data_IF_828715660720
#
_entry.id   IF_828715660720
#
_cell.length_a   1.000
_cell.length_b   1.000
_cell.length_c   1.000
_cell.angle_alpha   90.00
_cell.angle_beta   90.00
_cell.angle_gamma   90.00
#
_symmetry.space_group_name_H-M   'P 1'
#
loop_
_entity.id
_entity.type
_entity.pdbx_description
1 polymer ?
#
# COMPACT_ATOMS: atom_id res chain seq x y z
N UNK A 1 2.78 -10.64 -27.55
CA UNK A 1 4.11 -10.10 -27.12
C UNK A 1 4.72 -11.64 -27.29
N UNK A 2 6.05 -10.90 -28.16
CA UNK A 2 7.18 -11.75 -28.39
C UNK A 2 7.96 -12.33 -26.92
N UNK A 3 7.56 -13.57 -26.60
CA UNK A 3 8.25 -13.67 -24.96
C UNK A 3 8.98 -15.30 -25.25
N UNK A 4 10.03 -15.59 -24.12
CA UNK A 4 10.87 -16.28 -25.04
C UNK A 4 10.50 -17.55 -24.41
N UNK A 5 9.47 -17.80 -23.06
CA UNK A 5 8.96 -18.88 -22.61
C UNK A 5 7.22 -18.88 -23.00
N UNK A 6 6.73 -20.32 -22.83
CA UNK A 6 5.50 -20.46 -23.18
C UNK A 6 4.73 -20.13 -22.25
N UNK A 7 3.31 -19.86 -22.46
CA UNK A 7 2.43 -19.37 -21.55
C UNK A 7 1.72 -19.63 -20.02
N UNK A 8 2.11 -21.56 -19.91
CA UNK A 8 1.87 -22.21 -19.36
C UNK A 8 3.07 -21.80 -18.19
N UNK A 9 4.52 -22.21 -18.85
CA UNK A 9 5.58 -21.88 -17.51
C UNK A 9 5.72 -20.78 -17.02
N UNK A 10 4.81 -19.37 -18.03
CA UNK A 10 5.58 -18.50 -17.22
C UNK A 10 4.44 -18.69 -16.24
N UNK A 11 3.08 -18.87 -16.56
CA UNK A 11 1.87 -19.23 -15.36
C UNK A 11 2.26 -19.88 -14.56
N UNK A 12 2.96 -21.40 -14.30
CA UNK A 12 3.37 -21.86 -13.69
C UNK A 12 4.53 -20.96 -12.39
N UNK A 13 5.07 -20.34 -12.90
CA UNK A 13 6.31 -19.22 -12.06
C UNK A 13 5.67 -17.86 -11.12
N UNK A 14 3.87 -17.58 -11.56
CA UNK A 14 3.19 -16.96 -11.38
C UNK A 14 2.34 -17.38 -9.89
N UNK A 15 2.06 -18.23 -10.55
CA UNK A 15 1.21 -18.99 -9.34
C UNK A 15 1.85 -19.41 -8.18
N UNK A 16 3.47 -19.65 -8.58
CA UNK A 16 4.09 -20.26 -7.46
C UNK A 16 4.34 -18.93 -6.22
N UNK A 17 3.84 -17.92 -7.04
CA UNK A 17 4.08 -16.80 -6.01
C UNK A 17 2.94 -16.12 -5.17
N UNK A 18 1.91 -17.10 -5.60
CA UNK A 18 0.56 -17.24 -4.58
C UNK A 18 0.24 -17.83 -3.17
N UNK A 19 -0.39 -17.42 -2.94
CA UNK A 19 -0.89 -18.33 -1.39
C UNK A 19 -2.03 -18.88 -1.64
N UNK A 20 -2.29 -19.98 -1.19
CA UNK A 20 -3.63 -21.04 -1.21
C UNK A 20 -4.73 -20.14 -1.37
N UNK A 21 -5.18 -19.34 -0.43
CA UNK A 21 -6.43 -18.63 -0.65
C UNK A 21 -6.48 -17.88 -1.66
N UNK A 22 -5.80 -17.01 -2.52
CA UNK A 22 -5.28 -16.67 -3.92
C UNK A 22 -5.64 -17.46 -4.80
N UNK A 23 -5.06 -18.86 -4.48
CA UNK A 23 -5.14 -19.98 -5.89
C UNK A 23 -6.44 -20.48 -5.57
N UNK A 24 -7.46 -20.96 -4.57
CA UNK A 24 -8.45 -20.98 -4.41
C UNK A 24 -9.59 -20.16 -4.87
N UNK A 25 -9.39 -18.81 -5.01
CA UNK A 25 -10.19 -17.64 -4.92
C UNK A 25 -10.21 -17.41 -6.54
N UNK A 26 -9.07 -18.05 -7.84
CA UNK A 26 -9.05 -17.90 -9.14
C UNK A 26 -9.89 -19.13 -9.48
N UNK A 27 -9.76 -20.10 -8.74
CA UNK A 27 -10.45 -21.61 -8.63
C UNK A 27 -11.68 -21.17 -8.78
N UNK A 28 -12.25 -20.07 -8.15
CA UNK A 28 -13.54 -19.87 -8.02
C UNK A 28 -13.87 -18.77 -9.07
N UNK A 29 -13.41 -18.36 -9.43
CA UNK A 29 -13.60 -17.29 -10.73
C UNK A 29 -13.92 -18.07 -11.96
N UNK A 30 -12.96 -18.61 -11.92
CA UNK A 30 -12.65 -20.08 -12.96
C UNK A 30 -14.12 -21.14 -12.93
N UNK A 31 -14.79 -20.80 -12.06
CA UNK A 31 -15.79 -21.65 -11.79
C UNK A 31 -15.61 -23.46 -11.86
N UNK A 32 -14.63 -23.51 -11.77
CA UNK A 32 -13.97 -25.14 -11.11
C UNK A 32 -14.29 -25.79 -10.14
N UNK A 33 -14.14 -26.78 -10.08
CA UNK A 33 -14.98 -27.91 -8.80
C UNK A 33 -14.38 -28.89 -8.62
N UNK A 34 -13.93 -29.64 -7.33
CA UNK A 34 -13.35 -30.28 -6.73
C UNK A 34 -11.61 -30.08 -6.25
N UNK A 35 -11.62 -28.79 -6.25
CA UNK A 35 -9.96 -28.37 -5.88
C UNK A 35 -9.82 -28.08 -4.30
N UNK A 36 -11.18 -28.62 -3.34
CA UNK A 36 -10.93 -27.66 -2.09
C UNK A 36 -9.63 -28.68 -0.90
N UNK A 37 -9.55 -29.88 -2.05
CA UNK A 37 -8.90 -30.71 -1.04
C UNK A 37 -7.14 -30.55 -1.32
N UNK A 38 -7.24 -29.93 -2.39
CA UNK A 38 -5.55 -29.90 -3.39
C UNK A 38 -4.93 -29.31 -2.14
N UNK A 39 -3.21 -29.43 -2.39
CA UNK A 39 -2.33 -28.64 -1.76
C UNK A 39 -2.09 -27.33 -2.54
N UNK A 40 -0.91 -26.74 -2.45
CA UNK A 40 -0.38 -25.69 -3.11
C UNK A 40 -0.37 -26.03 -4.50
N UNK A 41 0.86 -26.84 -4.60
CA UNK A 41 1.06 -27.61 -6.25
C UNK A 41 0.19 -28.33 -6.47
N UNK A 42 -0.60 -28.94 -6.04
CA UNK A 42 -1.80 -29.31 -7.01
C UNK A 42 -2.91 -28.85 -7.37
N UNK A 43 -2.94 -27.54 -6.97
CA UNK A 43 -3.81 -26.09 -7.32
C UNK A 43 -3.15 -25.54 -8.30
N UNK A 44 -1.96 -25.52 -8.73
CA UNK A 44 -1.27 -25.14 -9.64
C UNK A 44 -1.74 -25.79 -10.54
N UNK A 45 -0.74 -26.97 -10.43
CA UNK A 45 -1.55 -28.19 -11.97
C UNK A 45 -2.81 -28.48 -11.96
N UNK A 46 -3.72 -28.00 -11.23
CA UNK A 46 -4.82 -28.24 -11.37
C UNK A 46 -5.68 -26.63 -12.25
N UNK A 47 -5.29 -25.72 -11.68
CA UNK A 47 -5.70 -24.94 -12.82
C UNK A 47 -5.26 -24.66 -14.21
N UNK A 48 -3.81 -25.29 -14.32
CA UNK A 48 -3.23 -24.76 -15.41
C UNK A 48 -3.82 -26.18 -16.31
N UNK A 49 -3.93 -27.21 -15.98
CA UNK A 49 -4.52 -27.87 -16.41
C UNK A 49 -6.19 -28.13 -16.76
N UNK A 50 -6.60 -27.01 -16.71
CA UNK A 50 -8.20 -26.88 -16.27
C UNK A 50 -8.66 -25.75 -17.78
N UNK A 51 -7.42 -25.17 -18.16
CA UNK A 51 -7.61 -23.99 -19.05
C UNK A 51 -6.66 -24.45 -20.39
N UNK A 52 -7.76 -23.96 -21.35
CA UNK A 52 -7.38 -24.08 -22.95
C UNK A 52 -6.07 -22.61 -23.04
N UNK A 53 -5.09 -22.43 -24.40
CA UNK A 53 -3.92 -21.72 -24.30
C UNK A 53 -4.59 -20.53 -24.62
N UNK A 54 -5.72 -20.12 -25.29
CA UNK A 54 -6.26 -18.68 -25.12
C UNK A 54 -6.71 -18.51 -23.98
N UNK A 55 -7.40 -19.41 -22.94
CA UNK A 55 -7.87 -18.67 -21.62
C UNK A 55 -6.46 -17.93 -21.05
N UNK A 56 -5.15 -19.54 -20.79
CA UNK A 56 -4.04 -19.31 -20.45
C UNK A 56 -3.67 -17.68 -20.84
N UNK A 57 -3.77 -17.34 -22.24
CA UNK A 57 -3.39 -16.21 -22.26
C UNK A 57 -3.83 -15.03 -21.93
N UNK A 58 -4.92 -14.74 -22.19
CA UNK A 58 -6.06 -13.90 -21.02
C UNK A 58 -5.91 -13.85 -19.86
N UNK A 59 -5.57 -14.77 -19.26
CA UNK A 59 -5.06 -15.11 -17.61
C UNK A 59 -3.86 -13.69 -17.51
N UNK A 60 -2.98 -14.47 -18.17
CA UNK A 60 -1.39 -13.74 -18.00
C UNK A 60 -1.71 -12.28 -18.31
N UNK A 61 -2.59 -11.08 -19.37
CA UNK A 61 -2.89 -10.15 -19.51
C UNK A 61 -3.26 -9.58 -18.24
N UNK A 62 -4.05 -10.51 -17.51
CA UNK A 62 -5.16 -10.02 -16.64
C UNK A 62 -4.50 -9.91 -15.12
N UNK A 63 -3.66 -10.81 -15.05
CA UNK A 63 -3.01 -10.90 -13.60
C UNK A 63 -1.52 -10.89 -13.34
N UNK A 64 -0.77 -11.04 -14.40
CA UNK A 64 1.08 -10.79 -14.37
C UNK A 64 1.16 -9.65 -13.59
N UNK A 65 1.01 -8.34 -14.14
CA UNK A 65 1.29 -7.42 -14.04
C UNK A 65 0.82 -7.26 -11.99
N UNK A 66 0.22 -7.39 -11.84
CA UNK A 66 -0.77 -7.69 -10.07
C UNK A 66 0.15 -8.28 -9.20
N UNK A 67 0.67 -9.51 -9.87
CA UNK A 67 1.54 -10.51 -8.77
C UNK A 67 3.01 -10.38 -8.80
N UNK A 68 3.53 -10.15 -9.81
CA UNK A 68 4.85 -9.35 -10.08
C UNK A 68 4.46 -7.94 -9.34
N UNK A 69 4.14 -6.93 -9.34
CA UNK A 69 4.02 -6.05 -8.43
C UNK A 69 3.97 -6.07 -6.49
N UNK A 70 2.90 -7.16 -7.03
CA UNK A 70 3.38 -7.62 -4.89
C UNK A 70 4.13 -7.72 -4.70
N UNK A 71 5.18 -9.04 -5.40
CA UNK A 71 6.50 -9.23 -4.89
C UNK A 71 7.62 -8.84 -4.89
N UNK A 72 7.53 -7.70 -5.89
CA UNK A 72 8.81 -6.73 -5.99
C UNK A 72 8.48 -5.34 -4.89
N UNK A 73 6.84 -5.21 -4.61
CA UNK A 73 6.94 -4.46 -3.60
C UNK A 73 7.46 -5.05 -2.07
N UNK A 74 7.17 -6.28 -1.55
CA UNK A 74 7.98 -7.13 -0.70
C UNK A 74 9.27 -7.33 -0.98
N UNK A 75 9.96 -7.50 -1.94
CA UNK A 75 11.21 -7.05 -2.15
C UNK A 75 11.84 -5.71 -2.04
N UNK A 76 11.03 -4.48 -1.95
CA UNK A 76 11.37 -3.11 -2.17
C UNK A 76 11.44 -2.92 -0.31
N UNK A 77 10.64 -3.69 0.44
CA UNK A 77 9.99 -3.44 1.21
C UNK A 77 11.43 -4.13 2.68
N UNK A 78 12.02 -4.85 1.83
CA UNK A 78 13.09 -6.00 2.14
C UNK A 78 14.15 -5.11 2.16
N UNK A 79 14.90 -4.01 1.28
CA UNK A 79 15.51 -3.58 0.68
C UNK A 79 15.36 -2.08 2.13
N UNK A 80 14.46 -1.53 2.13
CA UNK A 80 14.23 -0.64 3.27
C UNK A 80 14.07 -0.80 4.13
N UNK A 81 14.57 -1.94 5.09
CA UNK A 81 14.28 -2.74 6.49
C UNK A 81 12.95 -2.68 6.64
N UNK A 82 11.72 -2.39 6.05
CA UNK A 82 10.46 -2.67 6.70
C UNK A 82 9.61 -3.94 6.71
N UNK A 83 10.81 -4.98 5.86
CA UNK A 83 10.44 -6.41 6.24
C UNK A 83 10.82 -6.82 7.33
N UNK A 84 9.57 -8.41 7.93
CA UNK A 84 10.86 -9.25 8.78
C UNK A 84 12.18 -9.66 8.51
N UNK A 85 12.28 -10.44 7.57
CA UNK A 85 13.53 -10.67 7.13
C UNK A 85 14.15 -9.63 6.14
N UNK A 86 15.17 -9.91 6.71
CA UNK A 86 16.29 -8.86 6.17
C UNK A 86 17.58 -9.11 5.47
N UNK A 87 18.22 -8.49 4.16
CA UNK A 87 19.27 -9.20 3.52
C UNK A 87 20.52 -9.39 4.40
N UNK A 88 21.10 -10.07 4.63
CA UNK A 88 22.38 -10.26 5.69
C UNK A 88 23.45 -9.64 4.83
N UNK A 89 23.40 -10.61 3.48
CA UNK A 89 24.51 -10.17 2.63
C UNK A 89 24.21 -10.55 1.23
N UNK A 90 24.84 -10.19 0.32
CA UNK A 90 25.29 -10.44 -1.27
C UNK A 90 26.15 -10.99 -1.34
N UNK A 91 26.96 -11.92 -2.05
CA UNK A 91 27.98 -12.15 -2.31
C UNK A 91 27.85 -12.67 -4.07
N UNK A 92 29.15 -11.98 -4.57
CA UNK A 92 29.15 -12.54 -6.11
C UNK A 92 29.97 -13.50 -6.12
N UNK A 93 29.21 -15.06 -6.64
CA UNK A 93 29.50 -16.47 -6.03
C UNK A 93 30.59 -16.61 -7.02
N UNK A 94 30.34 -16.02 -9.11
CA UNK A 94 31.23 -16.04 -10.22
C UNK A 94 30.03 -15.09 -11.03
N UNK A 95 31.61 -14.02 -11.00
CA UNK A 95 31.84 -12.69 -11.43
C UNK A 95 31.50 -13.08 -13.02
N UNK A 96 32.24 -13.78 -13.72
CA UNK A 96 32.23 -14.45 -15.33
C UNK A 96 30.48 -14.44 -15.83
N UNK A 97 29.92 -15.57 -14.84
CA UNK A 97 28.80 -15.50 -15.19
C UNK A 97 27.67 -14.94 -14.30
N UNK A 98 27.51 -14.06 -13.71
CA UNK A 98 27.34 -13.00 -13.63
C UNK A 98 26.20 -13.43 -12.29
N UNK A 99 26.74 -14.62 -11.26
CA UNK A 99 26.14 -15.03 -10.46
C UNK A 99 26.12 -14.48 -9.39
N UNK A 100 25.14 -14.45 -8.50
CA UNK A 100 24.68 -13.96 -7.27
C UNK A 100 24.28 -14.91 -6.28
N UNK A 101 24.66 -15.00 -4.92
CA UNK A 101 24.40 -15.13 -3.58
C UNK A 101 23.69 -14.10 -2.58
N UNK A 102 22.43 -14.59 -2.34
CA UNK A 102 21.96 -13.60 -1.24
C UNK A 102 20.98 -14.46 0.32
N UNK A 103 22.43 -14.52 1.14
CA UNK A 103 21.92 -14.37 2.30
C UNK A 103 20.35 -13.72 3.32
N UNK A 104 19.66 -13.92 3.67
CA UNK A 104 18.60 -13.94 4.79
C UNK A 104 18.46 -14.32 6.10
N UNK A 105 17.86 -13.31 6.93
CA UNK A 105 17.51 -13.44 8.23
C UNK A 105 16.49 -13.08 8.60
N UNK A 106 15.65 -14.16 9.02
CA UNK A 106 14.63 -13.73 9.68
C UNK A 106 14.30 -14.17 11.10
N UNK A 107 13.28 -13.49 11.98
CA UNK A 107 13.46 -13.64 13.21
C UNK A 107 13.11 -15.10 14.31
N UNK A 108 13.12 -16.17 13.35
CA UNK A 108 13.50 -17.63 13.55
C UNK A 108 14.02 -18.80 12.41
N UNK A 109 14.27 -18.18 11.21
CA UNK A 109 14.57 -18.89 9.96
C UNK A 109 15.85 -17.70 9.11
N UNK A 110 16.58 -18.77 8.43
CA UNK A 110 17.60 -18.77 7.56
C UNK A 110 17.25 -18.86 6.43
N UNK A 111 17.84 -17.91 5.31
CA UNK A 111 17.33 -18.34 3.77
C UNK A 111 18.27 -17.83 3.07
N UNK A 112 18.46 -18.48 1.71
CA UNK A 112 19.66 -18.66 0.75
C UNK A 112 18.78 -18.38 -0.48
N UNK A 113 19.72 -17.22 -0.98
CA UNK A 113 19.17 -17.52 -2.87
C UNK A 113 20.13 -17.20 -3.68
N UNK A 114 19.84 -17.92 -4.72
CA UNK A 114 21.05 -18.08 -5.79
C UNK A 114 20.63 -17.61 -6.97
N UNK A 115 20.99 -16.62 -7.90
CA UNK A 115 20.69 -15.74 -9.30
C UNK A 115 21.74 -15.80 -10.09
N UNK A 116 22.06 -16.14 -11.40
CA UNK A 116 22.22 -16.16 -12.58
C UNK A 116 21.58 -15.00 -13.17
N UNK A 117 21.89 -14.07 -13.74
CA UNK A 117 21.50 -13.24 -15.14
C UNK A 117 22.57 -12.57 -15.82
N UNK A 118 22.99 -13.14 -16.76
CA UNK A 118 23.31 -13.03 -18.01
C UNK A 118 22.88 -12.85 -19.39
N UNK A 119 23.52 -11.78 -20.51
CA UNK A 119 22.82 -11.99 -21.71
C UNK A 119 22.47 -13.30 -22.37
N UNK A 120 23.42 -14.17 -21.80
CA UNK A 120 22.72 -15.72 -22.83
C UNK A 120 21.77 -16.32 -21.93
N UNK A 121 21.13 -15.65 -20.85
CA UNK A 121 20.40 -16.57 -19.79
C UNK A 121 19.20 -15.44 -19.45
N UNK A 122 19.19 -14.72 -19.85
CA UNK A 122 18.25 -13.34 -19.39
C UNK A 122 16.73 -13.70 -19.67
N UNK A 123 16.48 -14.29 -21.10
CA UNK A 123 15.31 -14.97 -20.92
C UNK A 123 14.64 -16.13 -19.94
N UNK A 124 15.77 -16.77 -19.67
CA UNK A 124 15.14 -17.84 -18.42
C UNK A 124 16.21 -17.79 -17.43
N UNK A 125 16.26 -17.29 -16.67
CA UNK A 125 17.41 -16.86 -15.46
C UNK A 125 17.88 -18.00 -14.69
N UNK A 126 18.95 -18.46 -14.42
CA UNK A 126 19.10 -19.77 -13.58
C UNK A 126 19.16 -19.15 -12.18
N UNK A 127 18.02 -19.41 -11.37
CA UNK A 127 17.76 -19.64 -9.83
C UNK A 127 17.96 -20.16 -9.04
N UNK A 128 17.66 -20.11 -7.73
CA UNK A 128 17.68 -21.04 -6.73
C UNK A 128 17.50 -20.63 -5.82
N UNK A 129 15.84 -20.99 -4.92
CA UNK A 129 16.34 -20.13 -3.74
C UNK A 129 15.41 -21.09 -2.39
N UNK A 130 15.91 -21.45 -1.58
CA UNK A 130 15.10 -22.46 -0.26
C UNK A 130 13.78 -22.07 0.06
N UNK A 131 13.51 -20.77 -0.20
CA UNK A 131 11.85 -20.34 0.19
C UNK A 131 11.15 -20.96 -0.38
N UNK A 132 9.99 -20.79 0.51
CA UNK A 132 8.70 -21.81 -0.10
C UNK A 132 8.53 -21.56 -1.68
N UNK A 133 8.17 -20.04 -2.43
CA UNK A 133 8.15 -20.12 -3.80
C UNK A 133 9.50 -20.08 -4.66
N UNK A 134 10.59 -19.85 -3.92
CA UNK A 134 11.55 -19.72 -5.01
C UNK A 134 11.95 -21.54 -5.14
N UNK A 135 11.73 -22.61 -4.37
CA UNK A 135 12.06 -23.53 -4.37
C UNK A 135 11.14 -24.15 -5.23
N UNK A 136 10.08 -23.76 -5.90
CA UNK A 136 9.55 -23.74 -7.28
C UNK A 136 9.52 -23.35 -8.44
N UNK A 137 10.82 -22.32 -8.53
CA UNK A 137 11.03 -21.62 -9.58
C UNK A 137 10.16 -20.01 -9.62
N UNK A 138 9.21 -19.81 -8.60
CA UNK A 138 8.42 -19.32 -8.05
C UNK A 138 9.22 -17.82 -8.34
N UNK A 139 8.51 -16.17 -8.74
CA UNK A 139 8.90 -15.30 -8.64
C UNK A 139 8.90 -14.51 -6.97
N UNK A 140 9.68 -15.42 -6.49
CA UNK A 140 9.85 -15.55 -5.31
C UNK A 140 10.16 -13.51 -4.98
N UNK A 141 10.41 -13.11 -3.61
CA UNK A 141 10.76 -11.45 -3.38
C UNK A 141 12.15 -11.63 -3.13
N UNK A 142 12.99 -12.60 -2.82
CA UNK A 142 14.33 -13.07 -3.10
C UNK A 142 14.82 -13.00 -4.99
N UNK A 143 14.05 -13.39 -5.48
CA UNK A 143 14.44 -13.37 -6.83
C UNK A 143 14.56 -11.76 -7.37
N UNK A 144 13.57 -11.00 -6.87
CA UNK A 144 13.33 -9.53 -6.81
C UNK A 144 14.78 -9.01 -6.52
N UNK A 145 15.09 -9.49 -5.24
CA UNK A 145 16.26 -8.71 -4.35
C UNK A 145 17.47 -8.70 -5.59
N UNK A 146 17.70 -10.17 -6.14
CA UNK A 146 18.88 -10.56 -6.86
C UNK A 146 18.47 -9.69 -8.17
N UNK A 147 17.42 -9.74 -8.74
CA UNK A 147 17.06 -9.18 -10.17
C UNK A 147 17.55 -7.97 -9.67
N UNK A 148 17.28 -6.61 -8.72
CA UNK A 148 17.83 -5.57 -8.58
C UNK A 148 19.32 -5.73 -8.40
N UNK A 149 20.16 -6.56 -8.09
CA UNK A 149 21.16 -6.42 -7.67
C UNK A 149 21.73 -6.58 -8.62
N UNK A 150 21.41 -7.40 -9.41
CA UNK A 150 22.01 -7.56 -11.00
C UNK A 150 21.92 -6.77 -11.77
N UNK A 151 20.63 -5.96 -11.54
CA UNK A 151 20.28 -4.52 -12.79
C UNK A 151 21.23 -3.38 -12.15
N UNK A 152 21.95 -3.42 -10.94
CA UNK A 152 22.35 -2.15 -10.27
C UNK A 152 23.96 -2.25 -10.54
N UNK A 153 24.26 -3.65 -10.86
CA UNK A 153 25.91 -3.86 -10.65
C UNK A 153 25.96 -3.81 -12.58
N UNK A 154 24.75 -3.62 -13.03
CA UNK A 154 25.03 -3.82 -14.48
C UNK A 154 25.35 -5.03 -15.27
N UNK A 155 24.63 -6.20 -14.97
CA UNK A 155 24.95 -7.30 -15.66
C UNK A 155 23.56 -7.25 -16.80
N UNK A 156 22.75 -6.84 -16.75
CA UNK A 156 22.07 -5.99 -17.75
C UNK A 156 21.58 -5.04 -18.12
N UNK A 157 20.57 -4.46 -19.01
CA UNK A 157 19.85 -3.34 -19.19
C UNK A 157 18.17 -3.96 -19.24
N UNK A 158 17.20 -3.07 -18.49
CA UNK A 158 16.11 -3.11 -17.91
C UNK A 158 15.30 -3.54 -19.40
N UNK A 159 15.92 -2.53 -20.04
CA UNK A 159 15.26 -2.71 -21.54
C UNK A 159 15.72 -4.46 -22.01
N UNK A 160 16.06 -5.19 -22.00
CA UNK A 160 16.70 -6.39 -22.32
C UNK A 160 15.55 -7.09 -21.71
N UNK A 161 15.09 -6.89 -20.32
CA UNK A 161 14.28 -7.94 -19.71
C UNK A 161 12.95 -8.18 -20.58
N UNK A 162 12.48 -9.59 -20.87
CA UNK A 162 11.45 -9.96 -21.80
C UNK A 162 10.67 -10.70 -20.97
N UNK A 163 11.17 -11.81 -19.76
CA UNK A 163 10.54 -12.50 -19.20
C UNK A 163 9.20 -12.31 -18.61
N UNK A 164 8.81 -11.06 -18.15
CA UNK A 164 7.71 -10.82 -17.52
C UNK A 164 7.60 -8.99 -17.46
N UNK A 165 6.14 -8.85 -17.31
CA UNK A 165 5.83 -7.35 -17.11
C UNK A 165 6.08 -6.68 -16.10
N UNK A 166 7.46 -5.70 -15.98
CA UNK A 166 7.98 -4.94 -14.63
C UNK A 166 6.50 -3.69 -14.72
N UNK A 167 6.12 -3.37 -13.22
CA UNK A 167 5.38 -1.94 -13.29
C UNK A 167 6.12 -1.46 -13.75
N UNK A 168 5.33 0.45 -14.60
CA UNK A 168 5.40 0.80 -15.16
C UNK A 168 6.60 1.94 -14.05
N UNK A 169 6.01 2.47 -12.96
CA UNK A 169 6.97 2.77 -12.01
C UNK A 169 8.19 2.22 -11.37
N UNK A 170 8.30 1.25 -12.02
CA UNK A 170 9.54 0.41 -11.40
C UNK A 170 11.20 0.98 -11.37
N UNK A 171 11.09 1.43 -12.73
CA UNK A 171 12.59 2.06 -12.86
C UNK A 171 12.94 3.14 -11.63
N UNK A 172 11.87 3.90 -11.68
CA UNK A 172 11.59 5.43 -10.20
C UNK A 172 11.42 4.64 -8.88
N UNK A 173 10.93 3.85 -8.78
CA UNK A 173 10.53 3.12 -7.06
C UNK A 173 12.25 2.31 -6.86
N UNK A 174 12.83 1.82 -7.61
CA UNK A 174 14.55 1.71 -7.56
C UNK A 174 15.48 2.63 -7.78
N UNK A 175 15.53 4.12 -8.20
CA UNK A 175 15.84 5.13 -8.63
C UNK A 175 17.15 5.18 -7.88
N UNK A 176 16.93 5.01 -6.05
CA UNK A 176 17.70 5.66 -5.35
C UNK A 176 18.45 4.35 -4.69
N UNK A 177 18.13 3.13 -4.92
CA UNK A 177 18.95 1.96 -4.84
C UNK A 177 19.92 1.95 -4.90
N UNK A 178 21.51 1.54 -4.20
CA UNK A 178 22.64 1.56 -4.30
C UNK A 178 23.01 0.34 -3.60
N UNK A 179 24.31 -0.08 -4.40
CA UNK A 179 25.00 -1.08 -3.87
C UNK A 179 26.12 -0.97 -3.11
N UNK A 180 26.07 -1.61 -1.55
CA UNK A 180 27.32 -0.70 -0.70
C UNK A 180 28.40 -1.96 -0.70
N UNK A 181 29.01 -1.84 -0.62
CA UNK A 181 30.42 -2.63 -0.40
C UNK A 181 31.08 -2.20 1.19
N UNK A 182 30.68 -3.47 2.03
CA UNK A 182 31.77 -3.53 3.30
C UNK A 182 32.44 -4.49 3.56
N UNK A 183 33.80 -4.48 3.34
CA UNK A 183 34.94 -5.61 3.61
C UNK A 183 34.37 -7.05 2.59
N UNK A 184 34.44 -6.92 0.80
CA UNK A 184 34.09 -7.60 0.36
C UNK A 184 32.53 -8.19 0.26
N UNK A 185 32.10 -7.55 0.84
CA UNK A 185 30.19 -8.25 0.53
C UNK A 185 29.62 -6.82 0.51
N UNK A 186 28.86 -7.02 0.11
CA UNK A 186 27.50 -6.49 -1.12
C UNK A 186 26.46 -6.24 0.02
N UNK A 187 25.72 -5.31 -0.23
CA UNK A 187 24.01 -4.75 0.48
C UNK A 187 23.42 -4.15 -0.46
N UNK A 188 22.25 -4.11 -0.63
CA UNK A 188 21.40 -2.98 -1.10
C UNK A 188 20.81 -2.19 -0.04
N UNK A 189 21.03 -0.95 -0.46
CA UNK A 189 20.55 0.12 0.54
C UNK A 189 19.84 1.47 -0.24
N UNK A 190 18.77 1.55 0.14
CA UNK A 190 17.78 2.83 0.01
C UNK A 190 18.26 4.36 0.46
N UNK A 191 18.71 5.01 -0.53
CA UNK A 191 19.65 6.76 -0.77
C UNK A 191 18.48 7.59 -1.13
N UNK A 192 17.37 6.87 -0.57
CA UNK A 192 16.38 8.16 -0.49
C UNK A 192 16.88 8.89 0.62
N UNK A 193 16.25 10.58 0.95
CA UNK A 193 16.49 11.02 2.36
C UNK A 193 15.73 10.32 3.30
N UNK A 194 16.66 9.30 4.28
CA UNK A 194 16.33 8.64 4.90
C UNK A 194 14.55 8.45 5.38
N UNK A 195 13.93 7.33 4.95
CA UNK A 195 12.85 7.12 5.76
C UNK A 195 12.62 7.59 7.01
N UNK A 196 12.57 8.94 7.17
CA UNK A 196 12.57 9.55 8.56
C UNK A 196 12.73 9.07 10.06
N UNK A 197 11.45 8.14 9.77
CA UNK A 197 11.30 6.83 10.73
C UNK A 197 12.53 5.94 11.30
N UNK A 198 13.48 5.95 10.18
CA UNK A 198 14.40 4.91 10.73
C UNK A 198 15.63 5.87 11.03
N UNK A 199 15.67 6.96 11.17
CA UNK A 199 16.36 8.41 12.20
C UNK A 199 15.89 8.33 13.38
N UNK A 200 14.76 8.06 13.64
CA UNK A 200 14.18 7.56 15.13
C UNK A 200 13.68 6.17 15.74
N UNK A 201 14.27 5.16 14.53
CA UNK A 201 13.36 3.79 15.07
C UNK A 201 14.42 3.49 16.38
N UNK A 202 13.75 2.99 17.32
CA UNK A 202 14.25 2.56 18.62
C UNK A 202 14.24 3.87 19.78
N UNK A 203 13.81 5.04 19.33
CA UNK A 203 14.10 5.93 20.07
C UNK A 203 12.78 6.21 20.65
N UNK A 204 12.74 6.91 21.71
CA UNK A 204 11.33 7.97 22.57
C UNK A 204 11.25 8.63 21.15
N UNK A 205 9.93 9.25 20.72
CA UNK A 205 9.32 10.09 19.77
C UNK A 205 8.08 10.51 20.94
N UNK A 206 7.39 11.88 19.67
CA UNK A 206 6.43 12.28 20.07
C UNK A 206 5.51 12.70 18.95
N UNK A 207 4.36 12.42 18.39
CA UNK A 207 3.30 12.47 17.84
C UNK A 207 2.75 13.75 18.67
N UNK A 208 2.99 14.67 17.43
CA UNK A 208 2.85 16.02 17.77
C UNK A 208 1.35 16.33 17.28
N UNK A 209 1.07 15.60 16.39
CA UNK A 209 -0.15 15.80 15.57
C UNK A 209 -1.08 14.41 14.31
N UNK A 210 -1.79 14.03 14.52
CA UNK A 210 -2.48 12.96 13.82
C UNK A 210 -3.82 12.60 13.70
N UNK A 211 -4.27 12.04 12.73
CA UNK A 211 -5.99 12.16 12.74
C UNK A 211 -6.15 10.59 13.19
N UNK A 212 -7.33 10.40 13.98
CA UNK A 212 -7.59 8.79 13.92
C UNK A 212 -8.25 8.46 13.20
N UNK A 213 -7.49 7.20 11.95
CA UNK A 213 -8.72 6.41 11.05
C UNK A 213 -8.83 5.40 11.23
N UNK A 214 -8.46 4.36 12.30
CA UNK A 214 -9.48 3.12 12.82
C UNK A 214 -8.45 2.80 14.26
N UNK A 215 -9.31 2.19 15.26
CA UNK A 215 -8.84 1.70 16.13
C UNK A 215 -9.33 0.34 16.03
N UNK A 216 -8.91 -0.98 16.48
CA UNK A 216 -8.88 -1.86 16.38
C UNK A 216 -8.46 -2.54 17.79
N UNK A 217 -9.23 -3.35 18.58
CA UNK A 217 -9.27 -3.65 19.76
C UNK A 217 -8.35 -5.54 19.53
N UNK A 218 -7.47 -5.81 20.20
CA UNK A 218 -7.08 -7.00 19.93
C UNK A 218 -6.05 -7.51 21.17
N UNK A 219 -6.54 -8.92 21.34
CA UNK A 219 -6.05 -9.76 22.21
C UNK A 219 -5.27 -10.74 22.18
N UNK A 220 -3.92 -10.58 23.02
CA UNK A 220 -2.58 -11.24 22.77
C UNK A 220 -2.98 -12.30 24.34
N UNK A 221 -2.56 -13.67 23.76
CA UNK A 221 -2.46 -14.87 24.73
C UNK A 221 -0.95 -14.81 24.56
N UNK A 222 0.06 -14.69 25.81
CA UNK A 222 1.02 -15.26 26.04
C UNK A 222 1.30 -15.92 27.53
N UNK A 223 1.68 -17.60 27.43
CA UNK A 223 1.68 -18.39 28.54
C UNK A 223 0.46 -18.19 29.19
N UNK A 224 -0.31 -18.35 28.96
CA UNK A 224 -1.67 -17.86 29.97
C UNK A 224 -2.40 -16.58 30.25
N UNK A 225 -1.06 -15.34 30.11
CA UNK A 225 -1.50 -14.24 30.66
C UNK A 225 -1.94 -13.31 29.33
N UNK A 226 -3.45 -13.16 29.38
CA UNK A 226 -4.17 -12.62 28.18
C UNK A 226 -4.31 -10.92 28.29
N UNK A 227 -3.13 -10.39 27.54
CA UNK A 227 -3.10 -8.74 27.05
C UNK A 227 -4.44 -7.80 26.07
N UNK A 228 -4.83 -7.48 26.45
CA UNK A 228 -5.62 -6.91 25.47
C UNK A 228 -4.94 -5.19 25.28
N UNK A 229 -5.42 -5.15 23.56
CA UNK A 229 -4.29 -3.37 23.44
C UNK A 229 -5.33 -3.07 22.31
N UNK A 230 -4.85 -2.16 22.00
CA UNK A 230 -5.83 -1.18 20.65
C UNK A 230 -4.79 -1.04 19.65
N UNK A 231 -4.76 -1.25 18.40
CA UNK A 231 -4.27 -0.76 17.21
C UNK A 231 -4.91 -0.17 16.53
N UNK A 232 -4.08 1.37 16.99
CA UNK A 232 -4.72 2.47 16.10
C UNK A 232 -4.19 3.16 14.87
N UNK A 233 -5.03 3.07 14.00
CA UNK A 233 -3.93 4.02 12.61
C UNK A 233 -3.99 5.61 12.77
N UNK A 234 -3.02 5.92 12.80
CA UNK A 234 -3.34 7.81 12.39
C UNK A 234 -3.21 8.13 11.13
N UNK A 235 -3.67 8.95 10.79
CA UNK A 235 -3.29 9.58 9.30
C UNK A 235 -2.99 11.54 9.44
N UNK A 236 -2.00 11.72 8.92
CA UNK A 236 -1.44 13.51 8.75
C UNK A 236 -0.51 13.19 9.82
N UNK A 237 0.07 12.83 9.89
CA UNK A 237 0.70 12.50 11.05
C UNK A 237 2.17 13.39 11.18
N UNK A 238 2.51 14.13 12.18
CA UNK A 238 3.26 14.98 12.62
C UNK A 238 4.41 14.16 13.83
N UNK A 239 5.34 13.54 13.48
CA UNK A 239 6.20 12.95 14.33
C UNK A 239 7.80 13.62 14.56
N UNK A 240 8.21 13.68 15.59
CA UNK A 240 9.24 14.10 15.88
C UNK A 240 10.38 13.75 16.97
N UNK A 241 11.60 14.17 17.48
CA UNK A 241 11.85 13.21 18.90
C UNK A 241 11.24 13.82 19.93
N UNK A 242 11.33 13.07 20.81
CA UNK A 242 10.68 13.09 22.64
C UNK A 242 11.77 14.41 22.98
N UNK A 243 10.94 15.44 23.27
CA UNK A 243 11.68 16.80 23.86
C UNK A 243 10.79 16.69 25.33
N UNK A 244 11.28 17.20 26.18
CA UNK A 244 10.68 17.79 27.69
C UNK A 244 10.17 19.34 27.79
N UNK A 245 10.79 20.03 26.97
CA UNK A 245 9.89 21.41 27.02
C UNK A 245 9.56 21.33 25.96
N UNK A 246 8.31 22.13 25.41
CA UNK A 246 8.04 22.34 24.09
C UNK A 246 8.89 23.42 23.14
N UNK A 247 9.53 24.13 23.72
CA UNK A 247 10.69 25.10 23.44
C UNK A 247 11.84 24.50 23.17
N UNK A 248 12.23 23.60 23.13
CA UNK A 248 12.82 22.50 23.03
C UNK A 248 12.79 21.88 21.35
N UNK A 249 11.72 21.91 20.81
CA UNK A 249 11.11 21.58 19.93
C UNK A 249 11.57 22.38 18.67
N UNK A 250 12.57 21.87 18.03
CA UNK A 250 13.08 22.48 16.47
C UNK A 250 11.93 22.13 15.34
N UNK A 251 11.47 22.99 14.86
CA UNK A 251 10.55 22.31 13.77
C UNK A 251 10.97 21.69 12.72
N UNK A 252 12.09 22.34 12.51
CA UNK A 252 13.41 21.21 11.49
C UNK A 252 13.62 19.63 11.63
N UNK A 253 12.92 19.16 13.16
CA UNK A 253 13.42 18.00 13.37
C UNK A 253 11.70 17.46 13.47
N UNK A 254 10.61 17.93 12.86
CA UNK A 254 9.24 17.48 12.28
C UNK A 254 9.22 16.63 11.37
N UNK A 255 8.74 15.79 11.47
CA UNK A 255 8.60 14.78 10.17
C UNK A 255 7.13 14.52 9.96
N UNK A 256 6.38 14.70 9.02
CA UNK A 256 5.46 14.60 8.51
C UNK A 256 5.39 13.24 7.29
N UNK A 257 4.29 12.56 8.28
CA UNK A 257 4.55 11.50 7.20
C UNK A 257 2.49 10.89 6.79
N UNK A 258 2.41 9.90 5.91
CA UNK A 258 1.06 9.42 5.76
C UNK A 258 0.41 8.66 6.57
N UNK A 259 0.55 8.09 7.20
CA UNK A 259 0.28 7.39 7.74
C UNK A 259 1.13 6.55 9.04
N UNK A 260 0.75 6.48 10.71
CA UNK A 260 1.52 5.55 11.52
C UNK A 260 0.26 4.83 12.41
N UNK A 261 1.13 3.72 12.96
CA UNK A 261 0.46 2.64 13.95
C UNK A 261 0.56 2.66 15.12
N UNK A 262 -0.25 2.97 16.23
CA UNK A 262 0.32 2.87 17.26
C UNK A 262 -0.77 1.36 17.84
N UNK A 263 0.22 1.21 19.34
CA UNK A 263 -0.05 0.08 20.37
C UNK A 263 -0.28 0.76 21.41
N UNK A 264 -1.90 1.38 21.72
CA UNK A 264 -1.94 1.74 23.28
C UNK A 264 -2.73 0.51 23.79
N UNK A 265 -2.38 0.54 24.87
CA UNK A 265 -2.64 -0.69 26.09
C UNK A 265 -4.23 -0.35 26.49
N UNK A 266 -5.12 -1.51 27.16
CA UNK A 266 -6.38 -1.15 27.15
C UNK A 266 -6.22 -0.32 28.28
N UNK A 267 -5.30 -0.12 29.64
CA UNK A 267 -5.41 0.97 30.36
C UNK A 267 -5.38 2.77 29.90
N UNK A 268 -4.38 2.97 28.94
CA UNK A 268 -3.79 3.61 28.42
C UNK A 268 -4.89 4.07 27.49
N UNK A 269 -5.93 3.53 26.70
CA UNK A 269 -6.69 3.92 25.88
C UNK A 269 -8.02 4.01 26.43
N UNK A 270 -8.70 3.41 27.66
CA UNK A 270 -9.89 3.55 28.94
C UNK A 270 -9.54 4.53 29.37
N UNK A 271 -8.54 5.00 29.55
CA UNK A 271 -8.48 6.37 30.29
C UNK A 271 -8.64 7.74 29.14
N UNK A 272 -8.51 7.67 28.19
CA UNK A 272 -8.66 8.59 27.29
C UNK A 272 -9.88 8.49 26.42
N UNK A 273 -10.20 7.47 26.10
CA UNK A 273 -11.25 6.86 24.96
C UNK A 273 -10.96 7.47 23.77
N UNK A 274 -10.08 7.14 23.17
CA UNK A 274 -10.53 7.96 21.88
C UNK A 274 -10.76 7.73 20.79
N UNK A 275 -11.63 8.56 19.83
CA UNK A 275 -12.56 7.82 19.24
C UNK A 275 -11.87 8.31 17.32
N UNK A 276 -12.49 7.65 16.41
CA UNK A 276 -12.18 7.79 15.02
C UNK A 276 -12.76 9.19 14.92
N UNK A 277 -11.42 9.85 13.78
CA UNK A 277 -11.58 11.38 13.83
C UNK A 277 -11.20 12.64 15.14
N UNK A 278 -10.64 11.77 15.64
CA UNK A 278 -10.07 13.10 16.60
C UNK A 278 -8.97 12.87 16.50
N UNK A 279 -8.09 14.25 16.92
CA UNK A 279 -6.89 14.96 16.98
C UNK A 279 -6.35 13.74 18.11
N UNK A 280 -4.92 13.21 17.68
CA UNK A 280 -4.25 12.38 18.27
C UNK A 280 -3.05 12.90 18.86
N UNK A 281 -2.27 13.26 19.86
CA UNK A 281 -0.87 13.54 20.24
C UNK A 281 -0.34 12.78 21.22
N UNK A 282 0.82 11.86 21.25
CA UNK A 282 1.19 10.89 22.29
C UNK A 282 2.89 10.89 22.02
N UNK A 283 3.55 9.97 23.18
CA UNK A 283 4.19 9.98 23.31
C UNK A 283 4.69 8.58 23.14
N UNK A 284 5.89 8.14 22.30
CA UNK A 284 6.06 6.41 22.48
C UNK A 284 6.98 6.00 22.08
N UNK A 285 7.57 4.73 22.02
CA UNK A 285 8.94 4.27 21.29
C UNK A 285 8.44 3.69 20.09
N UNK A 286 8.89 4.33 19.00
CA UNK A 286 9.03 3.88 17.65
C UNK A 286 10.00 2.34 17.27
N UNK A 287 9.36 1.60 17.10
CA UNK A 287 9.80 0.18 16.90
C UNK A 287 9.52 -0.44 16.23
N UNK A 288 10.84 -1.65 15.02
CA UNK A 288 10.01 -2.66 13.99
C UNK A 288 9.26 -3.82 14.76
N UNK A 289 8.25 -3.30 14.21
CA UNK A 289 7.46 -4.62 14.69
C UNK A 289 7.48 -5.35 12.89
N UNK A 290 7.68 -7.15 13.90
CA UNK A 290 7.82 -8.15 13.04
C UNK A 290 6.45 -8.05 11.79
N UNK A 291 4.90 -7.91 12.44
CA UNK A 291 3.94 -8.03 11.69
C UNK A 291 3.35 -6.97 10.77
N UNK A 292 4.29 -5.65 11.14
CA UNK A 292 3.14 -4.53 11.22
C UNK A 292 4.41 -3.58 10.57
N UNK A 293 5.45 -3.53 10.77
CA UNK A 293 6.47 -3.08 10.15
C UNK A 293 6.67 -2.09 11.09
N UNK A 294 7.40 -0.71 11.00
CA UNK A 294 7.53 0.51 11.71
C UNK A 294 6.44 0.80 12.48
N UNK A 295 5.77 0.41 13.54
CA UNK A 295 5.23 0.99 14.45
C UNK A 295 5.63 1.99 15.83
N UNK A 296 4.70 2.33 16.45
CA UNK A 296 5.08 3.18 18.13
C UNK A 296 4.52 1.91 18.90
N UNK A 297 4.91 1.92 20.26
CA UNK A 297 4.73 1.07 20.97
C UNK A 297 4.89 1.68 22.13
N UNK A 298 4.23 1.59 23.36
CA UNK A 298 4.33 1.74 24.75
C UNK A 298 4.11 3.07 25.12
N UNK A 299 2.74 4.04 24.06
CA UNK A 299 2.20 4.56 24.17
C UNK A 299 1.50 5.68 25.09
N UNK A 300 2.02 6.66 25.63
CA UNK A 300 1.68 7.32 26.77
C UNK A 300 1.76 8.72 26.53
N UNK A 301 1.09 9.83 27.79
CA UNK A 301 0.96 11.05 27.71
C UNK A 301 0.04 11.22 26.34
N UNK A 302 -1.12 10.41 26.04
CA UNK A 302 -2.13 10.34 24.99
C UNK A 302 -3.42 11.82 25.20
N UNK A 303 -3.21 12.79 24.47
CA UNK A 303 -4.31 13.65 24.59
C UNK A 303 -4.66 13.64 23.22
N UNK A 304 -6.08 13.58 23.74
CA UNK A 304 -7.32 13.73 22.45
C UNK A 304 -7.35 15.41 22.45
N UNK A 305 -7.43 16.31 21.23
CA UNK A 305 -7.96 17.17 21.00
C UNK A 305 -9.29 16.73 20.39
N UNK A 306 -10.44 17.46 20.32
CA UNK A 306 -11.84 17.35 19.57
C UNK A 306 -10.67 17.85 17.93
N UNK A 307 -11.25 16.61 17.11
CA UNK A 307 -10.45 16.56 15.75
C UNK A 307 -10.96 18.42 15.27
N UNK A 308 -10.54 18.70 13.81
CA UNK A 308 -10.91 19.46 13.08
C UNK A 308 -12.27 18.89 12.40
N UNK A 309 -12.54 17.59 12.99
CA UNK A 309 -13.84 16.45 12.80
C UNK A 309 -14.88 17.76 13.14
N UNK A 310 -15.16 18.31 14.31
CA UNK A 310 -15.83 19.27 14.58
C UNK A 310 -16.12 20.45 13.47
N UNK A 311 -15.61 20.93 13.22
CA UNK A 311 -15.60 21.86 11.69
C UNK A 311 -15.37 21.13 10.80
N UNK A 312 -15.69 19.74 10.29
CA UNK A 312 -15.38 19.41 9.16
C UNK A 312 -16.07 17.85 9.28
N UNK A 313 -17.20 17.24 9.81
CA UNK A 313 -17.52 15.87 10.38
C UNK A 313 -17.08 15.19 8.46
N UNK A 314 -16.87 15.49 7.66
CA UNK A 314 -16.79 15.11 6.01
C UNK A 314 -15.27 13.80 6.65
N UNK A 315 -14.10 14.67 7.23
CA UNK A 315 -13.09 13.38 7.28
C UNK A 315 -13.24 12.05 7.82
N UNK A 316 -14.71 11.82 9.00
CA UNK A 316 -14.90 10.66 9.34
C UNK A 316 -14.90 9.75 7.98
N UNK A 317 -15.25 10.06 7.36
CA UNK A 317 -15.47 9.06 5.59
C UNK A 317 -14.40 9.05 5.19
N UNK A 318 -12.81 9.54 5.45
CA UNK A 318 -11.57 9.47 4.42
C UNK A 318 -11.69 8.16 4.19
N UNK A 319 -11.52 7.92 2.50
CA UNK A 319 -10.95 6.51 2.05
C UNK A 319 -12.50 6.14 1.65
N UNK A 320 -13.47 6.04 2.20
CA UNK A 320 -15.13 5.56 2.22
C UNK A 320 -15.90 6.43 1.25
N UNK A 321 -17.08 5.89 1.04
CA UNK A 321 -17.98 6.33 0.23
C UNK A 321 -18.80 6.99 0.88
N UNK A 322 -19.60 7.76 0.54
CA UNK A 322 -20.52 8.89 1.05
C UNK A 322 -22.02 8.84 -0.11
N UNK A 323 -22.76 9.17 0.43
CA UNK A 323 -23.92 10.20 -0.24
C UNK A 323 -24.10 11.66 0.13
N UNK A 324 -23.89 12.81 -0.63
CA UNK A 324 -24.75 13.87 -0.61
C UNK A 324 -25.98 13.90 -0.94
N UNK A 325 -26.65 14.03 0.01
CA UNK A 325 -28.26 13.95 -0.15
C UNK A 325 -28.80 15.26 -0.46
N UNK A 326 -28.12 16.47 -0.79
CA UNK A 326 -28.12 17.99 -1.20
C UNK A 326 -27.47 18.95 -0.74
N UNK A 327 -26.56 19.81 -1.32
CA UNK A 327 -25.85 20.76 -1.76
C UNK A 327 -26.79 21.58 -2.93
N UNK A 328 -25.85 22.91 -2.82
CA UNK A 328 -25.82 23.68 -3.73
C UNK A 328 -24.24 24.02 -4.70
N UNK A 329 -23.82 24.12 -5.57
CA UNK A 329 -23.02 24.35 -6.68
C UNK A 329 -23.05 25.76 -6.64
N UNK A 330 -21.71 26.27 -5.69
CA UNK A 330 -21.65 27.57 -5.85
C UNK A 330 -20.28 27.92 -6.97
N UNK A 331 -19.67 27.05 -7.05
CA UNK A 331 -18.27 27.28 -7.68
C UNK A 331 -17.85 26.35 -8.88
N UNK A 332 -17.94 26.81 -10.38
CA UNK A 332 -17.09 25.48 -10.67
C UNK A 332 -16.25 25.55 -11.84
N UNK A 333 -15.22 25.53 -11.94
CA UNK A 333 -13.92 25.15 -12.94
C UNK A 333 -13.51 24.39 -13.91
N UNK A 334 -13.02 24.39 -15.14
CA UNK A 334 -12.61 23.13 -16.00
C UNK A 334 -10.58 23.14 -15.18
N UNK A 335 -11.04 22.25 -15.01
CA UNK A 335 -9.28 21.40 -14.94
C UNK A 335 -8.70 20.65 -16.26
N UNK A 336 -7.94 20.58 -16.93
CA UNK A 336 -7.35 19.75 -17.51
C UNK A 336 -6.12 19.58 -17.42
N UNK A 337 -5.81 17.92 -16.81
CA UNK A 337 -4.63 17.62 -16.51
C UNK A 337 -3.99 16.23 -17.64
N UNK A 338 -2.96 16.75 -17.97
CA UNK A 338 -2.18 15.88 -18.71
C UNK A 338 -1.66 14.93 -18.18
N UNK A 339 -1.96 13.49 -18.19
CA UNK A 339 -0.95 12.54 -17.65
C UNK A 339 -0.30 11.73 -18.91
N UNK A 340 0.93 12.06 -18.61
CA UNK A 340 2.12 11.22 -19.30
C UNK A 340 2.00 11.49 -21.14
N UNK A 341 1.30 12.80 -21.67
CA UNK A 341 1.73 13.25 -22.55
C UNK A 341 0.63 12.84 -23.87
N UNK A 342 -0.39 11.95 -23.29
CA UNK A 342 -0.76 10.94 -24.12
C UNK A 342 -3.11 11.12 -23.97
N UNK A 343 -2.98 11.43 -23.04
CA UNK A 343 -4.08 11.82 -22.51
C UNK A 343 -4.27 13.30 -21.96
N UNK A 344 -5.30 14.10 -22.19
CA UNK A 344 -5.93 15.13 -21.58
C UNK A 344 -7.24 14.73 -20.94
N UNK A 345 -6.81 14.42 -19.55
CA UNK A 345 -8.35 14.32 -18.47
C UNK A 345 -8.35 15.52 -18.08
N UNK A 346 -9.74 15.43 -18.51
CA UNK A 346 -10.91 16.82 -18.53
C UNK A 346 -11.48 16.66 -17.00
N UNK A 347 -11.49 17.55 -16.42
CA UNK A 347 -12.70 17.03 -15.29
C UNK A 347 -12.93 18.78 -14.66
N UNK A 348 -14.02 19.09 -13.86
CA UNK A 348 -14.47 20.05 -13.43
C UNK A 348 -14.70 20.11 -11.75
N UNK A 349 -13.46 20.72 -11.20
CA UNK A 349 -13.47 21.08 -9.94
C UNK A 349 -14.62 22.08 -9.58
N UNK A 350 -15.77 21.58 -9.12
CA UNK A 350 -17.02 21.90 -8.01
C UNK A 350 -16.67 22.13 -6.79
N UNK A 351 -17.28 23.56 -6.58
CA UNK A 351 -17.27 24.55 -4.78
C UNK A 351 -18.99 23.56 -4.45
N UNK A 352 -19.19 23.10 -3.25
CA UNK A 352 -20.52 22.65 -2.95
C UNK A 352 -20.69 23.63 -1.89
N UNK A 353 -21.93 23.92 -1.52
CA UNK A 353 -22.28 24.75 -0.07
C UNK A 353 -23.49 23.93 0.46
N UNK A 354 -23.77 24.47 1.76
CA UNK A 354 -24.45 24.02 2.32
C UNK A 354 -24.78 21.93 2.58
N UNK A 355 -23.95 21.75 2.75
CA UNK A 355 -24.08 20.11 1.92
C UNK A 355 -24.32 19.00 3.28
N UNK A 356 -25.39 18.58 2.97
CA UNK A 356 -26.05 17.50 3.83
C UNK A 356 -25.58 16.00 3.13
N UNK A 357 -24.99 15.62 4.03
CA UNK A 357 -24.36 14.32 3.30
C UNK A 357 -24.56 13.09 4.61
N UNK A 358 -23.96 11.86 4.21
CA UNK A 358 -23.96 10.86 4.99
C UNK A 358 -23.25 9.42 4.29
N UNK A 359 -23.26 8.51 5.35
CA UNK A 359 -22.73 6.93 4.60
C UNK A 359 -23.66 6.72 3.41
N UNK A 360 -23.46 5.75 2.69
CA UNK A 360 -23.69 5.59 1.39
C UNK A 360 -24.26 4.19 1.54
N UNK A 361 -25.72 4.97 1.44
CA UNK A 361 -26.79 3.57 1.42
C UNK A 361 -26.63 2.70 0.18
N UNK A 362 -26.49 1.01 0.33
CA UNK A 362 -27.42 0.33 -0.32
C UNK A 362 -28.87 0.07 -0.63
N UNK A 363 -29.27 0.40 0.87
CA UNK A 363 -31.11 0.55 0.01
C UNK A 363 -32.21 1.68 1.04
N UNK A 364 -32.74 2.26 0.46
CA UNK A 364 -33.71 3.35 0.79
C UNK A 364 -33.63 2.69 2.01
N UNK A 365 -33.94 1.85 2.96
CA UNK A 365 -34.64 1.10 3.95
C UNK A 365 -33.52 1.75 4.88
N UNK A 366 -32.24 1.59 4.33
CA UNK A 366 -31.18 2.13 5.66
C UNK A 366 -30.57 3.38 6.17
N UNK A 367 -31.50 4.53 5.42
CA UNK A 367 -32.14 5.72 5.74
C UNK A 367 -32.28 6.33 7.13
N UNK A 368 -31.30 6.99 7.84
CA UNK A 368 -30.86 6.81 9.35
C UNK A 368 -30.95 8.86 9.55
N UNK A 369 -31.91 9.62 9.23
CA UNK A 369 -31.53 10.74 9.72
C UNK A 369 -30.13 11.52 10.82
N UNK A 370 -30.33 10.47 12.11
CA UNK A 370 -29.31 10.69 12.90
C UNK A 370 -27.76 10.18 12.56
N UNK A 371 -27.95 10.11 11.40
CA UNK A 371 -26.43 9.97 10.64
C UNK A 371 -26.25 10.79 9.85
N UNK A 372 -26.59 11.90 9.57
CA UNK A 372 -27.14 13.16 8.20
C UNK A 372 -26.19 13.83 9.25
N UNK A 373 -25.19 14.56 8.27
CA UNK A 373 -24.01 15.11 9.04
C UNK A 373 -24.42 16.71 7.39
N UNK A 374 -23.65 17.88 8.35
CA UNK A 374 -23.71 18.92 7.85
C UNK A 374 -22.92 19.63 7.23
N UNK A 375 -22.11 20.21 6.13
CA UNK A 375 -20.66 21.10 6.46
C UNK A 375 -21.11 22.19 5.42
N UNK A 376 -20.50 23.50 5.24
CA UNK A 376 -20.82 24.76 5.28
C UNK A 376 -20.19 24.95 3.87
N UNK A 377 -19.28 23.63 3.71
CA UNK A 377 -18.46 24.14 2.25
C UNK A 377 -17.53 22.35 1.83
N UNK A 378 -17.77 21.91 0.53
CA UNK A 378 -17.42 20.47 0.02
C UNK A 378 -16.38 20.74 -1.59
N UNK A 379 -15.56 20.40 -1.51
CA UNK A 379 -14.99 20.21 -3.06
C UNK A 379 -15.19 18.64 -3.47
N UNK A 380 -15.47 19.32 -5.15
CA UNK A 380 -16.20 17.89 -5.50
C UNK A 380 -15.30 18.00 -7.02
N UNK A 381 -15.02 16.27 -7.28
CA UNK A 381 -14.05 16.28 -8.43
C UNK A 381 -15.92 15.82 -9.60
N UNK A 382 -15.53 16.25 -10.81
CA UNK A 382 -16.96 15.69 -11.62
C UNK A 382 -15.91 15.42 -12.86
N UNK A 383 -16.26 14.05 -13.45
CA UNK A 383 -15.96 14.06 -14.50
C UNK A 383 -16.41 14.83 -15.72
N UNK A 384 -15.84 14.96 -16.82
CA UNK A 384 -16.32 15.13 -18.37
C UNK A 384 -17.76 14.91 -18.83
N UNK A 385 -17.63 13.56 -18.81
CA UNK A 385 -19.25 12.79 -18.99
C UNK A 385 -19.99 12.92 -18.19
N UNK A 386 -19.92 12.99 -16.68
CA UNK A 386 -20.83 13.65 -16.02
C UNK A 386 -21.42 15.26 -16.60
N UNK A 387 -20.75 15.97 -16.76
CA UNK A 387 -20.68 17.24 -17.10
C UNK A 387 -21.32 17.48 -18.33
N UNK A 388 -21.25 17.01 -18.83
CA UNK A 388 -21.63 16.77 -20.72
C UNK A 388 -23.20 16.29 -20.35
N UNK A 389 -23.06 15.09 -19.66
CA UNK A 389 -24.45 14.63 -19.51
C UNK A 389 -25.62 15.08 -18.86
N UNK A 390 -25.47 16.00 -17.95
CA UNK A 390 -26.14 16.21 -16.85
C UNK A 390 -26.39 17.86 -17.04
N UNK A 391 -25.18 18.46 -17.61
CA UNK A 391 -24.98 20.01 -17.85
C UNK A 391 -25.28 20.63 -16.26
N UNK A 392 -24.43 20.04 -15.55
CA UNK A 392 -24.42 21.06 -14.09
C UNK A 392 -24.15 22.42 -13.94
N UNK A 393 -24.59 23.42 -13.45
CA UNK A 393 -24.45 24.41 -13.49
C UNK A 393 -24.22 25.38 -12.20
N UNK A 394 -23.77 26.29 -11.69
CA UNK A 394 -23.56 26.92 -10.29
C UNK A 394 -25.39 27.66 -10.30
N UNK A 395 -25.81 27.69 -8.74
CA UNK A 395 -26.81 27.21 -8.28
C UNK A 395 -27.59 26.18 -8.48
N UNK A 396 -27.39 25.34 -9.63
CA UNK A 396 -28.10 23.80 -9.13
C UNK A 396 -28.41 23.31 -8.15
N UNK A 397 -28.98 23.14 -7.28
CA UNK A 397 -29.01 21.95 -6.58
C UNK A 397 -28.96 20.08 -6.68
N UNK A 398 -28.26 19.78 -5.75
CA UNK A 398 -27.72 18.47 -6.65
C UNK A 398 -27.51 17.14 -5.50
N UNK A 399 -27.74 16.15 -5.43
CA UNK A 399 -27.93 14.43 -5.27
C UNK A 399 -26.62 13.94 -5.55
N UNK A 400 -25.11 12.89 -5.09
CA UNK A 400 -24.79 12.40 -5.98
C UNK A 400 -23.97 11.44 -4.35
N UNK A 401 -23.48 10.25 -5.13
CA UNK A 401 -22.54 9.30 -4.20
C UNK A 401 -20.61 9.63 -4.95
N UNK A 402 -19.90 9.89 -3.89
CA UNK A 402 -18.71 9.86 -4.25
C UNK A 402 -17.49 9.24 -2.70
N UNK A 403 -16.70 9.11 -3.18
CA UNK A 403 -15.43 8.87 -2.31
C UNK A 403 -14.92 9.85 -1.74
N UNK A 404 -14.47 10.22 -0.13
CA UNK A 404 -13.77 11.47 0.57
C UNK A 404 -12.52 10.69 0.57
N UNK A 405 -11.52 11.63 -0.52
CA UNK A 405 -10.07 11.57 -0.62
C UNK A 405 -9.85 13.39 -0.06
N UNK A 406 -8.22 12.54 0.39
CA UNK A 406 -7.53 13.86 0.43
C UNK A 406 -6.35 14.11 -0.78
N UNK A 407 -6.68 15.50 -1.09
CA UNK A 407 -5.76 15.91 -2.48
C UNK A 407 -4.97 16.59 -1.79
N UNK A 408 -3.81 16.37 -1.99
CA UNK A 408 -2.80 17.45 -2.23
C UNK A 408 -2.54 18.85 -2.01
N UNK A 409 -3.60 18.89 -3.28
CA UNK A 409 -3.91 20.57 -3.62
C UNK A 409 -4.87 21.55 -2.55
N UNK A 410 -5.90 20.22 -2.94
CA UNK A 410 -7.29 20.77 -2.41
C UNK A 410 -7.89 20.52 -1.50
N UNK A 411 -7.20 19.95 -0.28
CA UNK A 411 -7.41 18.94 0.78
C UNK A 411 -8.41 18.44 1.01
N UNK A 412 -9.69 18.34 1.43
CA UNK A 412 -10.58 17.16 1.50
C UNK A 412 -11.56 17.18 0.07
N UNK A 413 -11.70 16.53 -0.48
CA UNK A 413 -12.24 16.33 -1.44
C UNK A 413 -13.48 14.97 -2.02
N UNK A 414 -14.07 15.15 -2.82
CA UNK A 414 -15.24 14.12 -3.13
C UNK A 414 -14.93 13.72 -4.53
N UNK A 415 -13.93 12.55 -4.74
CA UNK A 415 -13.57 12.11 -5.57
C UNK A 415 -14.82 10.44 -6.45
N UNK A 416 -14.68 10.46 -7.46
CA UNK A 416 -15.23 9.45 -8.33
C UNK A 416 -17.07 9.54 -8.38
N UNK A 417 -17.22 10.73 -8.69
CA UNK A 417 -18.35 10.78 -8.20
C UNK A 417 -19.31 10.33 -9.24
N UNK A 418 -20.87 9.14 -8.78
CA UNK A 418 -21.23 8.70 -9.35
C UNK A 418 -22.90 8.82 -9.03
N UNK A 419 -23.92 8.57 -9.77
CA UNK A 419 -25.34 8.74 -9.48
C UNK A 419 -25.77 10.43 -9.07
N UNK A 420 -24.94 11.30 -9.76
CA UNK A 420 -25.26 12.28 -9.97
C UNK A 420 -26.85 13.02 -10.57
N UNK A 421 -27.26 13.76 -9.70
CA UNK A 421 -28.70 14.37 -9.65
C UNK A 421 -29.06 15.64 -9.66
N UNK A 422 -29.59 16.44 -10.25
CA UNK A 422 -30.02 17.81 -9.57
C UNK A 422 -31.19 17.25 -9.36
N UNK A 423 -31.64 18.14 -8.66
CA UNK A 423 -32.79 18.18 -7.36
C UNK A 423 -34.46 18.87 -7.78
#
# INVERSE_FOLDING_TARGET
>A
MDRPIENRELLNYLFQSLSVGDLKQYCKELSLKGYSKLNKDALVDFILDSMSEEELENLLQEKELSIISKSIDVALNKINKLDRESIREIRIANEEEHEVEIDFVGPRWESSSFISISPENIDEPERDCDCRVGSKMGFCNHFWIGFIFSLKKGYFELKDWKLTQLPENFKENIKNIEIEEINGRFNLINKEPDNPLLTLLDKKVSVHEGVIQTINKRTSDFQGNITVYYMTTLINVKIGPFVKKKDDLKEENIISIDEMKLRISEKAYNAVNPKKGDNLSCNGTLVKDNFIGIMMKRVSGINTGKGDTEQNPVLYYLGERITVYESEITEMEKKEYKFRGDYDTVYYLTSLKDVRFGPQLKKKSEYDENKIENINELKMRISENIYDKLGPKIGDKISCNGTVDNDSFFGTILKRVAKFTKL
#
